data_IF_392870671121
#
_entry.id   IF_392870671121
#
_cell.length_a   1.000
_cell.length_b   1.000
_cell.length_c   1.000
_cell.angle_alpha   90.00
_cell.angle_beta   90.00
_cell.angle_gamma   90.00
#
_symmetry.space_group_name_H-M   'P 1'
#
loop_
_entity.id
_entity.type
_entity.pdbx_description
1 polymer ?
#
# COMPACT_ATOMS: atom_id res chain seq x y z
N UNK A 1 -42.57 49.15 -24.37
CA UNK A 1 -42.82 48.10 -25.10
C UNK A 1 -43.66 46.96 -24.64
N UNK A 2 -45.02 47.65 -24.74
CA UNK A 2 -46.48 46.96 -24.86
C UNK A 2 -46.96 47.15 -25.39
N UNK A 3 -46.95 46.03 -26.47
CA UNK A 3 -48.35 46.15 -27.89
C UNK A 3 -48.36 44.94 -28.51
N UNK A 4 -48.00 43.93 -27.47
CA UNK A 4 -48.04 42.52 -28.20
C UNK A 4 -49.33 41.24 -27.60
N UNK A 5 -49.57 41.50 -26.38
CA UNK A 5 -50.41 40.51 -25.52
C UNK A 5 -52.41 41.17 -26.07
N UNK A 6 -52.37 41.95 -25.82
CA UNK A 6 -53.47 43.09 -26.19
C UNK A 6 -54.66 42.39 -27.62
N UNK A 7 -53.74 42.02 -28.49
CA UNK A 7 -54.02 41.35 -29.36
C UNK A 7 -54.92 40.13 -29.40
N UNK A 8 -53.94 39.08 -28.78
CA UNK A 8 -53.92 37.75 -28.34
C UNK A 8 -55.20 37.49 -27.82
N UNK A 9 -55.29 38.45 -26.58
CA UNK A 9 -56.45 38.55 -25.87
C UNK A 9 -57.50 38.61 -26.27
N UNK A 10 -57.81 39.83 -27.38
CA UNK A 10 -58.94 40.25 -28.09
C UNK A 10 -59.55 39.13 -29.14
N UNK A 11 -58.84 38.20 -29.69
CA UNK A 11 -58.79 37.09 -30.75
C UNK A 11 -59.51 36.19 -29.74
N UNK A 12 -58.97 35.23 -28.65
CA UNK A 12 -59.41 34.71 -27.42
C UNK A 12 -60.48 35.04 -27.45
N UNK A 13 -61.06 36.87 -27.06
CA UNK A 13 -62.50 36.83 -26.16
C UNK A 13 -63.53 36.77 -27.52
N UNK A 14 -62.97 37.34 -29.01
CA UNK A 14 -63.76 37.20 -30.01
C UNK A 14 -64.20 35.89 -30.89
N UNK A 15 -63.40 35.24 -30.36
CA UNK A 15 -63.34 33.36 -30.61
C UNK A 15 -64.44 33.23 -29.54
N UNK A 16 -64.69 33.20 -28.22
CA UNK A 16 -65.54 32.74 -27.00
C UNK A 16 -66.62 33.22 -27.71
N UNK A 17 -66.90 34.65 -28.04
CA UNK A 17 -68.44 35.48 -28.24
C UNK A 17 -68.63 34.47 -29.38
N UNK A 18 -68.20 34.44 -30.37
CA UNK A 18 -68.48 33.83 -31.96
C UNK A 18 -69.12 32.23 -31.37
N UNK A 19 -68.08 31.60 -30.40
CA UNK A 19 -68.61 30.27 -30.17
C UNK A 19 -70.00 30.24 -29.51
N UNK A 20 -70.24 31.18 -28.46
CA UNK A 20 -71.36 31.63 -27.54
C UNK A 20 -72.24 31.75 -28.44
N UNK A 21 -72.56 32.75 -29.24
CA UNK A 21 -73.38 33.40 -30.36
C UNK A 21 -73.97 31.47 -31.32
N UNK A 22 -72.75 31.13 -31.35
CA UNK A 22 -72.78 29.79 -32.38
C UNK A 22 -73.72 28.45 -31.47
N UNK A 23 -73.45 28.55 -30.88
CA UNK A 23 -74.36 28.09 -29.66
C UNK A 23 -75.64 28.19 -29.00
N UNK A 24 -75.74 29.56 -28.65
CA UNK A 24 -77.28 29.88 -28.60
C UNK A 24 -77.69 30.21 -30.23
N UNK A 25 -77.29 30.11 -31.22
CA UNK A 25 -78.08 30.04 -32.39
C UNK A 25 -78.60 28.55 -32.73
N UNK A 26 -77.85 27.95 -32.23
CA UNK A 26 -78.00 26.56 -32.37
C UNK A 26 -79.05 26.35 -31.28
N UNK A 27 -79.17 26.42 -30.12
CA UNK A 27 -80.37 26.34 -29.22
C UNK A 27 -81.35 26.58 -29.87
N UNK A 28 -81.46 27.90 -29.72
CA UNK A 28 -82.98 28.45 -30.85
C UNK A 28 -83.26 27.83 -32.09
N UNK A 29 -82.14 27.25 -32.84
CA UNK A 29 -82.51 26.64 -33.86
C UNK A 29 -83.42 25.09 -33.83
N UNK A 30 -82.74 24.74 -32.77
CA UNK A 30 -83.27 23.40 -32.25
C UNK A 30 -84.48 22.89 -31.61
N UNK A 31 -85.28 24.04 -31.54
CA UNK A 31 -87.07 23.59 -30.86
C UNK A 31 -88.05 23.39 -32.20
N UNK A 32 -87.35 22.67 -33.02
CA UNK A 32 -88.08 21.94 -33.98
C UNK A 32 -88.41 20.55 -33.75
N UNK A 33 -88.66 19.46 -33.51
CA UNK A 33 -89.37 18.16 -33.16
C UNK A 33 -88.27 17.65 -33.48
N UNK A 34 -87.11 16.57 -32.10
CA UNK A 34 -86.93 15.52 -32.63
C UNK A 34 -85.78 14.94 -32.38
N UNK A 35 -84.80 16.11 -32.41
CA UNK A 35 -83.27 15.64 -32.10
C UNK A 35 -82.56 16.23 -30.78
N UNK A 36 -82.86 16.33 -29.65
CA UNK A 36 -82.78 16.58 -28.32
C UNK A 36 -82.20 14.93 -27.52
N UNK A 37 -82.91 14.26 -28.40
CA UNK A 37 -82.31 12.91 -27.16
C UNK A 37 -81.18 11.99 -27.94
N UNK A 38 -80.69 12.41 -29.13
CA UNK A 38 -79.39 12.02 -29.90
C UNK A 38 -77.84 13.28 -29.70
N UNK A 39 -78.16 14.37 -28.99
CA UNK A 39 -77.34 14.85 -29.24
C UNK A 39 -77.07 15.29 -27.41
N UNK A 40 -77.85 14.74 -26.36
CA UNK A 40 -77.83 14.26 -25.22
C UNK A 40 -76.47 12.79 -25.10
N UNK A 41 -76.75 12.31 -25.49
CA UNK A 41 -75.86 11.18 -25.64
C UNK A 41 -74.34 11.14 -26.41
N UNK A 42 -74.13 11.99 -27.38
CA UNK A 42 -73.08 12.13 -28.26
C UNK A 42 -72.08 13.26 -26.94
N UNK A 43 -73.12 14.33 -26.69
CA UNK A 43 -72.15 14.94 -24.94
C UNK A 43 -71.76 14.03 -24.17
N UNK A 44 -72.59 13.08 -23.44
CA UNK A 44 -72.35 12.55 -22.68
C UNK A 44 -70.60 11.80 -22.74
N UNK A 45 -71.00 10.93 -24.35
CA UNK A 45 -69.81 10.18 -25.17
C UNK A 45 -68.52 10.68 -24.80
N UNK A 46 -68.31 12.06 -25.34
CA UNK A 46 -67.67 12.81 -25.33
C UNK A 46 -67.12 13.42 -24.39
N UNK A 47 -67.63 13.81 -22.92
CA UNK A 47 -67.06 14.36 -22.02
C UNK A 47 -66.51 13.05 -21.16
N UNK A 48 -66.93 12.06 -21.42
CA UNK A 48 -66.38 11.15 -19.55
C UNK A 48 -64.88 10.74 -20.33
N UNK A 49 -63.92 10.44 -21.46
CA UNK A 49 -62.75 10.32 -22.16
C UNK A 49 -61.72 11.44 -21.77
N UNK A 50 -62.56 13.06 -21.35
CA UNK A 50 -61.68 13.98 -21.32
C UNK A 50 -61.31 13.65 -19.72
N UNK A 51 -61.63 13.24 -18.59
CA UNK A 51 -61.82 13.46 -17.19
C UNK A 51 -60.83 12.29 -16.91
N UNK A 52 -60.92 11.60 -17.84
CA UNK A 52 -59.83 10.21 -17.82
C UNK A 52 -58.14 10.45 -18.28
N UNK A 53 -58.45 11.47 -19.01
CA UNK A 53 -57.48 11.71 -20.16
C UNK A 53 -56.16 12.76 -19.28
N UNK A 54 -56.79 13.73 -18.85
CA UNK A 54 -56.37 15.37 -18.05
C UNK A 54 -55.62 14.06 -17.01
N UNK A 55 -56.43 13.28 -16.17
CA UNK A 55 -55.49 12.29 -14.79
C UNK A 55 -54.38 11.41 -15.41
N UNK A 56 -54.14 10.70 -16.72
CA UNK A 56 -53.24 9.94 -17.03
C UNK A 56 -52.31 10.95 -17.76
N UNK A 57 -51.91 11.82 -18.20
CA UNK A 57 -51.14 12.69 -18.88
C UNK A 57 -50.40 13.78 -17.65
N UNK A 58 -50.86 14.05 -16.85
CA UNK A 58 -50.42 14.59 -15.20
C UNK A 58 -49.62 13.59 -14.32
N UNK A 59 -49.78 12.26 -14.62
CA UNK A 59 -49.35 11.20 -13.97
C UNK A 59 -47.94 10.94 -13.90
N UNK A 60 -47.05 11.47 -14.99
CA UNK A 60 -45.91 10.99 -15.17
C UNK A 60 -44.99 12.10 -14.85
N UNK A 61 -45.86 13.48 -14.83
CA UNK A 61 -44.83 15.01 -14.30
C UNK A 61 -44.83 14.56 -12.54
N UNK A 62 -46.00 13.72 -12.00
CA UNK A 62 -45.99 13.72 -10.26
C UNK A 62 -44.61 12.82 -10.24
N UNK A 63 -44.73 11.63 -10.99
CA UNK A 63 -43.19 10.19 -10.69
C UNK A 63 -41.91 11.52 -11.16
N UNK A 64 -41.76 12.15 -11.84
CA UNK A 64 -40.18 12.44 -12.11
C UNK A 64 -40.02 13.65 -11.24
N UNK A 65 -41.01 14.22 -10.70
CA UNK A 65 -40.90 15.20 -9.22
C UNK A 65 -40.12 14.68 -8.09
N UNK A 66 -41.13 13.63 -7.70
CA UNK A 66 -40.65 12.72 -7.09
C UNK A 66 -39.42 11.91 -7.03
N UNK A 67 -38.79 11.47 -8.40
CA UNK A 67 -37.83 10.53 -8.33
C UNK A 67 -36.33 11.48 -8.22
N UNK A 68 -36.82 13.04 -8.71
CA UNK A 68 -35.83 13.72 -8.92
C UNK A 68 -35.62 14.39 -7.43
N UNK A 69 -36.56 14.69 -6.36
CA UNK A 69 -36.21 14.89 -5.19
C UNK A 69 -35.54 13.59 -4.23
N UNK A 70 -35.63 12.58 -4.54
CA UNK A 70 -35.32 11.45 -3.93
C UNK A 70 -33.93 10.89 -4.07
N UNK A 71 -33.40 11.53 -5.80
CA UNK A 71 -31.82 11.01 -5.83
C UNK A 71 -31.26 12.68 -5.52
N UNK A 72 -31.84 13.59 -5.60
CA UNK A 72 -31.09 14.79 -4.96
C UNK A 72 -30.71 14.58 -4.04
N UNK A 73 -31.45 14.23 -2.92
CA UNK A 73 -31.43 14.21 -1.39
C UNK A 73 -30.09 12.72 -1.35
N UNK A 74 -30.15 11.84 -1.73
CA UNK A 74 -29.51 10.78 -1.65
C UNK A 74 -28.21 10.99 -2.04
N UNK A 75 -27.97 11.78 -2.88
CA UNK A 75 -26.55 12.43 -3.59
C UNK A 75 -26.39 13.14 -2.35
N UNK A 76 -26.83 14.19 -2.11
CA UNK A 76 -26.37 15.59 -0.93
C UNK A 76 -26.34 14.51 0.76
N UNK A 77 -26.72 13.67 0.71
CA UNK A 77 -26.15 12.63 2.04
C UNK A 77 -25.39 11.47 1.59
N UNK A 78 -24.81 11.80 0.39
CA UNK A 78 -23.26 10.83 -0.23
C UNK A 78 -22.38 11.36 -0.39
N UNK A 79 -22.38 13.04 -0.91
CA UNK A 79 -21.30 12.98 -0.58
C UNK A 79 -20.46 13.90 0.41
N UNK A 80 -20.77 14.04 1.80
CA UNK A 80 -20.22 13.87 2.83
C UNK A 80 -19.80 12.58 3.36
N UNK A 81 -20.78 12.04 3.21
CA UNK A 81 -20.15 10.33 3.64
C UNK A 81 -19.19 9.77 3.05
N UNK A 82 -19.09 10.11 1.42
CA UNK A 82 -17.56 10.16 0.70
C UNK A 82 -16.74 10.99 1.01
N UNK A 83 -16.69 12.06 1.30
CA UNK A 83 -15.38 13.08 1.81
C UNK A 83 -15.16 12.49 3.01
N UNK A 84 -16.16 12.36 4.23
CA UNK A 84 -15.53 11.88 5.75
C UNK A 84 -14.86 10.76 5.10
N UNK A 85 -14.95 9.48 4.51
CA UNK A 85 -14.59 8.38 4.85
C UNK A 85 -13.15 8.39 3.57
N UNK A 86 -13.09 9.76 2.69
CA UNK A 86 -11.85 9.98 2.36
C UNK A 86 -10.98 10.49 2.89
N UNK A 87 -11.17 11.34 4.07
CA UNK A 87 -10.28 12.04 5.39
C UNK A 87 -10.18 10.78 5.75
N UNK A 88 -10.87 9.67 6.45
CA UNK A 88 -10.44 9.03 7.54
C UNK A 88 -9.44 8.24 6.82
N UNK A 89 -9.81 7.65 5.36
CA UNK A 89 -8.77 6.66 5.04
C UNK A 89 -7.44 7.27 5.04
N UNK A 90 -7.34 8.84 4.74
CA UNK A 90 -6.18 9.58 4.98
C UNK A 90 -5.34 9.53 6.08
N UNK A 91 -6.56 10.07 7.04
CA UNK A 91 -5.88 9.77 8.65
C UNK A 91 -5.31 8.29 8.97
N UNK A 92 -5.82 7.58 8.77
CA UNK A 92 -5.48 5.71 8.51
C UNK A 92 -4.37 5.59 7.77
N UNK A 93 -4.23 5.95 6.96
CA UNK A 93 -2.46 6.24 6.20
C UNK A 93 -1.81 7.00 7.23
N UNK A 94 -1.64 7.99 7.62
CA UNK A 94 -0.48 9.08 7.85
C UNK A 94 -0.14 8.11 9.39
N UNK A 95 -1.25 8.00 10.31
CA UNK A 95 -0.85 7.18 10.89
C UNK A 95 -0.48 5.67 11.47
N UNK A 96 -0.90 5.04 10.01
CA UNK A 96 0.41 3.86 9.60
C UNK A 96 1.62 4.11 9.26
N UNK A 97 1.55 5.46 8.63
CA UNK A 97 2.84 5.92 8.18
C UNK A 97 4.09 5.90 9.84
N UNK A 98 3.30 7.01 10.80
CA UNK A 98 3.98 7.21 11.70
C UNK A 98 4.20 6.10 12.53
N UNK A 99 3.30 5.15 12.77
CA UNK A 99 3.64 4.23 13.31
C UNK A 99 4.45 2.68 12.92
N UNK A 100 4.56 2.96 12.20
CA UNK A 100 5.82 2.10 11.03
C UNK A 100 7.10 3.19 11.45
N UNK A 101 7.15 4.20 11.34
CA UNK A 101 8.24 4.83 11.56
C UNK A 101 8.47 5.06 13.09
N UNK A 102 7.37 4.96 14.09
CA UNK A 102 7.74 4.84 15.50
C UNK A 102 8.73 3.95 15.92
N UNK A 103 7.54 2.22 15.10
CA UNK A 103 8.43 0.92 15.66
C UNK A 103 9.93 1.04 14.96
N UNK A 104 10.31 1.15 14.06
CA UNK A 104 11.40 1.62 13.21
C UNK A 104 12.56 2.28 14.18
N UNK A 105 12.11 3.86 14.85
CA UNK A 105 12.62 4.22 15.72
C UNK A 105 12.92 3.32 17.21
N UNK A 106 11.95 2.72 17.28
CA UNK A 106 12.13 1.94 18.97
C UNK A 106 13.03 0.91 18.43
N UNK A 107 12.95 0.17 17.53
CA UNK A 107 13.95 -0.88 16.74
C UNK A 107 15.55 -0.63 16.88
N UNK A 108 15.59 0.61 16.44
CA UNK A 108 16.88 1.74 16.16
C UNK A 108 17.32 1.81 17.39
N UNK A 109 16.52 2.09 18.48
CA UNK A 109 16.95 3.10 19.78
C UNK A 109 17.22 1.65 20.78
N UNK A 110 16.59 0.27 20.73
CA UNK A 110 16.65 -1.02 21.29
C UNK A 110 17.93 -1.63 21.15
N UNK A 111 17.98 -1.85 19.73
CA UNK A 111 19.74 -1.96 19.23
C UNK A 111 20.70 -0.85 19.87
N UNK A 112 20.81 -0.04 20.30
CA UNK A 112 21.86 0.59 20.27
C UNK A 112 22.05 0.43 21.99
N UNK A 113 20.47 0.49 23.14
CA UNK A 113 20.82 -0.19 24.01
C UNK A 113 21.52 -1.66 23.86
N UNK A 114 21.26 -2.71 23.28
CA UNK A 114 21.89 -4.25 23.58
C UNK A 114 23.08 -3.95 23.05
N UNK A 115 23.88 -3.09 22.47
CA UNK A 115 25.41 -3.49 21.95
C UNK A 115 26.49 -2.81 22.88
N UNK A 116 26.36 -1.66 23.38
CA UNK A 116 26.74 -0.81 23.99
C UNK A 116 27.87 0.11 23.43
N UNK A 117 27.97 -0.12 21.80
CA UNK A 117 28.73 0.14 20.87
C UNK A 117 28.35 1.61 20.35
N UNK A 118 29.05 2.64 19.62
CA UNK A 118 29.22 3.74 19.04
C UNK A 118 28.71 3.45 17.42
N UNK A 119 27.16 3.28 17.07
CA UNK A 119 26.73 3.28 15.71
C UNK A 119 26.08 4.12 15.42
N UNK A 120 26.32 4.24 13.70
CA UNK A 120 25.85 4.98 12.82
C UNK A 120 24.77 4.40 11.90
N UNK A 121 23.25 5.20 12.36
CA UNK A 121 22.06 4.65 11.33
C UNK A 121 22.56 5.33 9.85
N UNK A 122 22.22 4.74 8.61
CA UNK A 122 22.36 4.58 6.95
C UNK A 122 21.16 3.93 6.72
N UNK A 123 21.22 4.81 5.85
CA UNK A 123 19.72 3.92 4.27
C UNK A 123 20.33 3.72 3.40
N UNK A 124 19.62 2.83 2.78
CA UNK A 124 20.78 2.20 1.32
C UNK A 124 19.83 3.18 0.15
N UNK A 125 20.87 3.38 -0.61
CA UNK A 125 20.95 4.60 -1.79
C UNK A 125 20.78 3.75 -2.70
N UNK A 126 21.27 2.84 -3.03
CA UNK A 126 21.53 1.70 -4.05
C UNK A 126 21.71 0.61 -3.37
N UNK A 127 21.92 -0.31 -5.30
CA UNK A 127 22.27 -1.56 -4.66
C UNK A 127 22.87 -2.14 -5.81
N UNK A 128 23.78 -2.73 -5.87
CA UNK A 128 24.49 -3.47 -7.36
C UNK A 128 23.35 -4.43 -8.38
N UNK A 129 23.04 -3.83 -9.50
CA UNK A 129 22.07 -4.71 -10.21
C UNK A 129 22.87 -6.04 -10.50
N UNK A 130 23.70 -6.32 -10.69
CA UNK A 130 25.03 -7.27 -11.07
C UNK A 130 24.94 -8.48 -10.27
N UNK A 131 23.89 -9.64 -10.66
CA UNK A 131 24.29 -10.95 -9.46
C UNK A 131 25.30 -11.98 -9.25
N UNK A 132 26.60 -11.41 -9.84
CA UNK A 132 28.26 -11.68 -9.08
C UNK A 132 28.67 -10.89 -8.13
N UNK A 133 27.96 -9.50 -7.53
CA UNK A 133 28.28 -8.95 -6.47
C UNK A 133 27.35 -8.23 -5.60
N UNK A 134 27.09 -8.84 -4.49
CA UNK A 134 26.07 -8.44 -3.44
C UNK A 134 26.45 -7.19 -3.05
N UNK A 135 26.00 -6.09 -3.47
CA UNK A 135 26.57 -4.77 -2.93
C UNK A 135 25.82 -3.37 -2.86
N UNK A 136 25.71 -3.09 -1.77
CA UNK A 136 24.69 -2.02 -1.50
C UNK A 136 25.74 -0.46 -1.16
N UNK A 137 24.92 0.39 -1.49
CA UNK A 137 25.15 1.69 -0.92
C UNK A 137 24.50 2.75 0.04
N UNK A 138 25.42 2.97 1.07
CA UNK A 138 24.50 3.49 1.98
C UNK A 138 25.13 5.46 1.99
N UNK A 139 24.14 5.93 2.76
CA UNK A 139 24.11 7.60 2.21
C UNK A 139 25.01 8.19 3.86
N UNK A 140 26.03 7.05 4.26
CA UNK A 140 27.15 7.56 5.27
C UNK A 140 28.26 7.21 5.03
N UNK A 141 29.32 8.30 4.89
CA UNK A 141 30.78 8.22 4.72
C UNK A 141 31.54 8.57 5.55
N UNK A 142 33.06 9.30 5.26
CA UNK A 142 33.94 9.53 6.36
C UNK A 142 33.89 10.81 6.95
N UNK A 143 32.92 11.49 6.61
CA UNK A 143 32.02 12.64 7.60
C UNK A 143 31.45 12.26 8.31
N UNK A 144 30.68 10.95 8.43
CA UNK A 144 30.11 10.47 9.43
C UNK A 144 30.86 9.06 10.00
N UNK A 145 32.46 9.17 10.04
CA UNK A 145 33.30 8.44 10.99
C UNK A 145 33.26 6.24 10.22
N UNK A 146 32.69 7.03 9.05
CA UNK A 146 33.00 5.33 8.63
C UNK A 146 34.14 4.99 8.01
N UNK A 147 34.44 4.18 8.26
CA UNK A 147 35.76 2.93 7.98
C UNK A 147 35.75 2.03 6.93
N UNK A 148 36.77 1.99 6.23
CA UNK A 148 36.59 0.19 6.27
C UNK A 148 36.57 -0.47 6.74
N UNK A 149 36.01 -2.10 6.78
CA UNK A 149 36.29 -3.47 7.56
C UNK A 149 34.97 -2.90 8.61
N UNK A 150 34.61 -1.80 8.95
CA UNK A 150 33.22 -1.68 9.69
C UNK A 150 31.98 -2.31 9.59
N UNK A 151 31.69 -3.33 10.29
CA UNK A 151 30.34 -4.09 10.48
C UNK A 151 29.12 -3.34 9.88
N UNK A 152 28.08 -3.73 9.19
CA UNK A 152 26.84 -3.24 9.02
C UNK A 152 25.86 -4.37 9.72
N UNK A 153 24.44 -3.91 10.47
CA UNK A 153 23.37 -5.15 10.72
C UNK A 153 22.39 -4.18 10.71
N UNK A 154 21.77 -5.39 10.89
CA UNK A 154 19.84 -4.66 11.15
C UNK A 154 19.60 -5.45 12.44
N UNK A 155 18.51 -5.23 12.88
CA UNK A 155 17.72 -5.60 14.37
C UNK A 155 17.39 -6.71 14.21
N UNK A 156 17.87 -7.92 12.77
CA UNK A 156 17.79 -8.62 13.01
C UNK A 156 19.03 -9.45 12.70
N UNK A 157 20.01 -9.44 12.20
CA UNK A 157 21.21 -9.87 12.33
C UNK A 157 22.28 -9.13 11.75
N UNK A 158 23.42 -9.75 11.47
CA UNK A 158 24.66 -9.17 10.20
C UNK A 158 24.29 -9.13 9.23
N UNK A 159 24.67 -7.88 8.43
CA UNK A 159 24.69 -7.64 6.73
C UNK A 159 25.64 -8.05 6.23
N UNK A 160 26.79 -7.09 6.70
CA UNK A 160 28.15 -7.63 5.55
C UNK A 160 28.98 -6.58 6.05
N UNK A 161 30.20 -5.95 5.54
CA UNK A 161 31.02 -5.32 6.26
C UNK A 161 31.29 -3.60 4.95
N UNK A 162 31.90 -2.69 5.22
CA UNK A 162 32.49 -1.62 4.54
C UNK A 162 33.39 -2.23 3.64
N UNK A 163 33.31 -2.12 2.54
CA UNK A 163 34.70 -2.25 1.54
C UNK A 163 35.36 -1.10 0.71
N UNK A 164 34.24 -0.16 0.86
CA UNK A 164 34.82 1.26 0.36
C UNK A 164 34.47 2.08 1.00
N UNK A 165 34.63 3.59 0.88
CA UNK A 165 34.15 4.93 1.54
C UNK A 165 34.59 5.64 0.81
N UNK A 166 33.64 6.83 0.55
CA UNK A 166 33.80 7.93 0.04
C UNK A 166 33.04 9.05 0.98
N UNK A 167 33.62 10.05 0.53
CA UNK A 167 33.24 10.99 1.78
C UNK A 167 32.19 10.92 2.16
N UNK A 168 30.91 11.14 1.41
CA UNK A 168 29.40 11.26 2.62
C UNK A 168 28.53 9.95 2.39
N UNK A 169 29.42 8.52 0.91
CA UNK A 169 28.80 7.42 0.65
C UNK A 169 29.64 6.26 1.20
N UNK A 170 29.31 4.68 1.68
CA UNK A 170 30.46 3.54 1.38
C UNK A 170 29.53 2.58 0.91
N UNK A 171 30.05 1.84 0.44
CA UNK A 171 30.06 0.67 0.12
C UNK A 171 30.02 -0.80 0.91
N UNK A 172 28.95 -0.87 0.75
CA UNK A 172 29.30 -2.41 1.43
C UNK A 172 29.17 -3.68 0.79
N UNK A 173 29.57 -4.65 1.26
CA UNK A 173 29.78 -6.07 0.96
C UNK A 173 28.87 -7.10 1.91
N UNK A 174 27.68 -7.75 1.01
CA UNK A 174 26.53 -8.34 1.90
C UNK A 174 27.05 -9.75 2.16
N UNK A 175 26.48 -10.40 3.26
CA UNK A 175 27.31 -11.51 3.56
C UNK A 175 26.90 -12.89 2.50
N UNK A 176 25.45 -12.42 1.89
CA UNK A 176 25.41 -13.66 0.41
C UNK A 176 26.60 -13.38 -0.69
N UNK A 177 27.61 -12.37 -0.59
CA UNK A 177 28.46 -11.67 -1.36
C UNK A 177 29.56 -13.24 -1.70
N UNK A 178 29.77 -14.11 -3.04
CA UNK A 178 30.17 -15.24 -3.22
C UNK A 178 31.45 -14.90 -2.04
N UNK A 179 32.28 -13.87 -2.26
CA UNK A 179 33.71 -13.21 -1.95
C UNK A 179 33.63 -12.84 -0.28
N UNK A 180 32.49 -12.96 0.37
CA UNK A 180 32.27 -12.71 1.85
C UNK A 180 32.65 -13.79 2.55
N UNK A 181 33.12 -14.21 3.60
CA UNK A 181 33.45 -14.74 4.61
C UNK A 181 32.84 -14.39 6.20
N UNK A 182 32.40 -14.90 7.27
CA UNK A 182 32.13 -14.51 8.53
C UNK A 182 32.88 -16.06 9.03
N UNK A 183 33.21 -16.00 10.23
CA UNK A 183 33.93 -16.73 11.32
C UNK A 183 32.10 -17.07 12.25
N UNK A 184 31.78 -18.18 12.07
CA UNK A 184 30.55 -18.35 12.94
C UNK A 184 30.31 -19.40 14.17
N UNK A 185 29.98 -19.01 15.07
CA UNK A 185 30.03 -20.26 15.67
C UNK A 185 28.36 -20.58 16.15
N UNK A 186 28.21 -22.75 16.49
CA UNK A 186 27.07 -22.73 16.52
C UNK A 186 26.54 -22.49 17.85
N UNK A 187 25.86 -21.80 18.16
CA UNK A 187 25.24 -21.42 19.80
C UNK A 187 24.95 -22.74 19.99
N UNK A 188 24.92 -23.41 19.99
CA UNK A 188 24.28 -24.87 20.94
C UNK A 188 25.72 -25.21 20.87
N UNK A 189 26.65 -25.68 20.32
CA UNK A 189 28.07 -26.48 20.49
C UNK A 189 28.62 -26.05 20.76
N UNK A 190 28.68 -24.38 20.61
CA UNK A 190 30.14 -23.53 20.38
C UNK A 190 31.28 -23.67 19.86
N UNK A 191 30.72 -24.99 18.85
CA UNK A 191 31.84 -25.15 17.81
C UNK A 191 31.87 -23.95 16.64
N UNK A 192 33.16 -23.82 15.88
CA UNK A 192 33.35 -22.38 14.90
C UNK A 192 33.17 -23.25 13.64
N UNK A 193 32.40 -22.36 12.19
CA UNK A 193 33.03 -22.83 11.27
C UNK A 193 33.00 -21.48 10.84
N UNK A 194 33.29 -21.04 8.93
CA UNK A 194 32.62 -20.02 7.88
C UNK A 194 31.62 -20.50 6.92
N UNK A 195 30.88 -19.04 7.49
CA UNK A 195 29.86 -19.04 6.93
C UNK A 195 30.12 -18.40 5.63
N UNK A 196 30.09 -18.89 4.36
CA UNK A 196 30.33 -18.06 2.64
C UNK A 196 29.00 -17.81 2.22
N UNK A 197 28.99 -16.55 1.10
CA UNK A 197 27.98 -16.05 0.53
C UNK A 197 27.55 -17.36 -0.94
N UNK A 198 26.29 -17.65 -1.15
CA UNK A 198 26.32 -18.41 -2.17
C UNK A 198 25.54 -17.62 -3.07
N UNK A 199 25.31 -18.17 -4.55
CA UNK A 199 24.63 -17.39 -5.89
C UNK A 199 23.02 -17.32 -5.50
N UNK A 200 22.73 -18.23 -4.68
CA UNK A 200 20.93 -18.35 -4.59
C UNK A 200 20.73 -17.46 -3.37
N UNK A 201 21.43 -16.93 -2.87
CA UNK A 201 21.25 -15.76 -1.58
C UNK A 201 21.27 -16.64 -0.42
N UNK A 202 21.82 -17.77 -0.41
CA UNK A 202 21.94 -18.27 0.93
C UNK A 202 23.26 -18.12 1.52
N UNK A 203 23.66 -19.18 2.89
CA UNK A 203 25.38 -18.99 3.21
C UNK A 203 25.19 -20.12 3.10
N UNK A 204 26.58 -20.86 2.93
CA UNK A 204 27.11 -22.18 3.16
C UNK A 204 27.95 -22.21 4.34
N UNK A 205 28.46 -23.23 4.92
CA UNK A 205 29.25 -23.41 5.93
C UNK A 205 30.45 -24.25 5.22
N UNK A 206 31.83 -23.85 5.07
CA UNK A 206 32.76 -24.15 4.90
C UNK A 206 33.88 -24.76 6.16
N UNK A 207 34.49 -25.57 6.16
CA UNK A 207 35.94 -26.08 6.75
C UNK A 207 34.71 -26.83 7.66
N UNK A 208 34.20 -27.76 7.97
CA UNK A 208 33.03 -28.12 8.71
C UNK A 208 33.91 -29.33 9.19
N UNK A 209 34.36 -30.02 10.16
CA UNK A 209 34.85 -31.25 10.09
C UNK A 209 33.64 -31.93 10.30
N UNK A 210 34.17 -33.79 9.92
CA UNK A 210 32.79 -34.39 9.91
C UNK A 210 32.48 -35.24 10.62
N UNK A 211 32.98 -34.92 11.89
CA UNK A 211 32.52 -35.10 13.12
C UNK A 211 31.66 -34.14 14.09
N UNK A 212 31.57 -33.03 13.43
CA UNK A 212 30.44 -31.82 14.14
C UNK A 212 29.24 -31.74 14.43
N UNK A 213 28.96 -32.40 15.37
CA UNK A 213 27.58 -31.93 15.41
C UNK A 213 26.99 -31.05 15.04
N UNK A 214 26.08 -30.83 13.86
CA UNK A 214 25.69 -29.52 13.25
C UNK A 214 24.07 -30.51 12.61
N UNK A 215 22.97 -29.71 13.39
CA UNK A 215 21.48 -30.06 12.84
C UNK A 215 20.77 -28.96 12.42
N UNK A 216 20.04 -29.14 11.54
CA UNK A 216 19.07 -27.94 10.88
C UNK A 216 18.09 -27.57 12.25
N UNK A 217 18.04 -26.21 12.06
CA UNK A 217 17.63 -25.80 13.38
C UNK A 217 18.72 -24.26 13.66
N UNK A 218 19.36 -25.12 13.62
CA UNK A 218 21.29 -24.46 14.54
C UNK A 218 21.20 -22.92 14.32
N UNK A 219 21.18 -22.25 15.47
CA UNK A 219 21.41 -20.62 15.28
C UNK A 219 22.93 -20.78 15.03
N UNK A 220 23.55 -19.68 14.07
CA UNK A 220 24.61 -19.25 13.75
C UNK A 220 24.52 -17.64 14.33
N UNK A 221 26.32 -17.49 14.99
CA UNK A 221 26.52 -16.30 15.70
C UNK A 221 27.75 -16.27 15.20
N UNK A 222 27.92 -14.65 14.79
CA UNK A 222 29.30 -14.58 14.33
C UNK A 222 30.25 -14.84 15.74
N UNK A 223 31.18 -15.21 15.15
CA UNK A 223 32.33 -15.90 16.46
C UNK A 223 33.51 -14.87 17.13
N UNK A 224 33.56 -13.80 16.78
CA UNK A 224 34.30 -12.83 16.92
C UNK A 224 35.56 -12.93 16.49
N UNK A 225 36.23 -14.29 15.65
CA UNK A 225 37.68 -14.25 14.64
C UNK A 225 37.62 -13.56 13.95
N UNK A 226 38.95 -13.08 13.75
CA UNK A 226 39.31 -11.92 12.87
C UNK A 226 38.98 -10.68 13.05
N UNK A 227 38.72 -10.80 14.04
CA UNK A 227 37.97 -9.24 14.52
C UNK A 227 37.14 -8.06 13.51
N UNK A 228 36.87 -8.79 12.60
CA UNK A 228 35.98 -7.49 11.52
C UNK A 228 34.36 -7.51 12.32
N UNK A 229 34.29 -9.03 12.94
CA UNK A 229 32.69 -8.82 13.44
C UNK A 229 32.71 -8.98 14.51
N UNK A 230 31.77 -8.54 15.47
CA UNK A 230 31.07 -8.45 16.61
C UNK A 230 31.03 -9.74 17.23
N UNK A 231 31.63 -10.45 18.04
CA UNK A 231 31.05 -11.95 18.80
C UNK A 231 29.25 -11.67 18.92
N UNK A 232 28.84 -12.64 18.75
CA UNK A 232 27.41 -12.59 18.85
C UNK A 232 26.30 -12.16 18.24
N UNK A 233 26.81 -11.64 17.07
CA UNK A 233 25.75 -10.96 16.36
C UNK A 233 24.95 -12.24 15.33
N UNK A 234 23.79 -11.97 15.28
CA UNK A 234 22.96 -13.15 14.55
C UNK A 234 23.47 -13.33 13.34
N UNK A 235 23.78 -14.53 12.70
CA UNK A 235 23.85 -14.52 10.79
C UNK A 235 23.53 -15.03 10.45
N UNK A 236 22.82 -16.53 10.86
CA UNK A 236 21.72 -17.49 10.65
C UNK A 236 21.21 -18.88 10.78
N UNK A 237 20.54 -19.24 10.09
CA UNK A 237 20.10 -20.64 10.98
C UNK A 237 20.17 -21.62 10.15
N UNK A 238 20.68 -23.05 10.39
CA UNK A 238 21.14 -24.31 9.75
C UNK A 238 19.62 -24.44 8.97
N UNK A 239 19.46 -24.45 7.29
CA UNK A 239 17.99 -25.03 6.67
C UNK A 239 18.51 -26.72 6.54
N UNK A 240 19.58 -26.78 6.08
CA UNK A 240 19.77 -28.42 5.47
C UNK A 240 21.09 -28.55 5.81
N UNK A 241 21.15 -30.09 6.19
CA UNK A 241 22.43 -30.68 6.26
C UNK A 241 22.33 -31.43 5.64
N UNK A 242 23.31 -31.58 4.33
CA UNK A 242 22.94 -32.82 3.39
C UNK A 242 24.43 -33.65 3.20
N UNK A 243 24.51 -35.04 3.46
CA UNK A 243 25.80 -35.78 3.23
C UNK A 243 25.91 -36.15 1.88
N UNK A 244 26.63 -35.81 1.25
CA UNK A 244 27.64 -36.29 0.01
C UNK A 244 28.24 -37.57 -0.09
N UNK A 245 27.73 -38.77 -0.26
CA UNK A 245 28.33 -40.11 -0.05
C UNK A 245 29.70 -40.01 -0.17
N UNK A 246 30.69 -39.35 -1.61
CA UNK A 246 31.27 -39.30 -2.02
C UNK A 246 32.56 -38.59 -1.57
N UNK A 247 31.98 -37.51 -0.95
CA UNK A 247 32.66 -36.23 -0.57
C UNK A 247 33.08 -36.43 1.25
N UNK A 248 34.39 -35.95 2.01
CA UNK A 248 34.29 -35.48 2.80
C UNK A 248 33.74 -33.97 3.78
N UNK A 249 33.50 -33.32 2.80
CA UNK A 249 32.95 -32.56 3.57
C UNK A 249 31.14 -32.49 3.54
N UNK A 250 30.27 -32.15 4.17
CA UNK A 250 29.11 -31.91 4.22
C UNK A 250 28.63 -31.16 3.57
N UNK A 251 27.75 -30.76 3.02
CA UNK A 251 27.13 -29.63 2.33
C UNK A 251 26.32 -28.67 3.11
N UNK A 252 26.50 -27.68 4.14
CA UNK A 252 25.43 -26.92 5.26
C UNK A 252 25.24 -26.24 4.37
N UNK A 253 23.81 -26.15 4.21
CA UNK A 253 22.83 -24.22 3.83
C UNK A 253 22.68 -23.94 4.97
N UNK A 254 22.36 -22.71 5.09
CA UNK A 254 21.97 -21.51 5.70
C UNK A 254 20.98 -20.62 5.52
N UNK A 255 20.04 -20.56 6.19
CA UNK A 255 19.36 -19.24 5.85
C UNK A 255 19.79 -17.95 6.80
N UNK A 256 19.90 -17.22 5.82
CA UNK A 256 20.18 -15.62 6.43
C UNK A 256 19.38 -15.00 7.55
N UNK A 257 20.04 -14.85 8.82
CA UNK A 257 19.11 -14.01 9.78
C UNK A 257 18.38 -12.82 9.05
N UNK A 258 19.02 -12.01 7.97
CA UNK A 258 17.99 -11.10 7.45
C UNK A 258 17.86 -11.23 6.04
N UNK A 259 16.84 -10.83 5.15
CA UNK A 259 16.83 -11.14 3.59
C UNK A 259 17.33 -9.38 2.92
N UNK A 260 18.45 -10.09 2.58
CA UNK A 260 19.49 -8.85 1.60
C UNK A 260 18.52 -8.14 0.66
N UNK A 261 17.39 -8.80 -0.15
CA UNK A 261 16.62 -8.04 -1.19
C UNK A 261 15.72 -6.60 -0.98
N UNK A 262 15.28 -6.67 0.62
CA UNK A 262 14.62 -5.66 0.96
C UNK A 262 15.28 -4.82 1.74
N UNK A 263 16.63 -4.52 2.19
CA UNK A 263 17.55 -3.33 2.82
C UNK A 263 16.78 -2.40 2.36
N UNK A 264 16.16 -1.50 3.41
CA UNK A 264 16.06 0.00 3.23
C UNK A 264 17.00 0.96 3.92
N UNK A 265 17.18 -0.29 5.33
CA UNK A 265 18.32 0.76 6.22
C UNK A 265 18.87 -0.26 6.93
N UNK A 266 20.23 0.35 7.41
CA UNK A 266 21.63 -0.39 8.37
C UNK A 266 22.12 0.05 9.53
N UNK A 267 22.51 -0.29 10.02
CA UNK A 267 23.22 0.13 11.11
C UNK A 267 24.74 -0.05 10.73
N UNK A 268 25.65 1.18 10.79
CA UNK A 268 27.48 0.87 10.84
C UNK A 268 27.62 1.03 12.33
N UNK A 269 28.46 -0.22 12.82
CA UNK A 269 29.14 -0.54 14.22
C UNK A 269 30.64 0.35 13.96
N UNK A 270 30.67 1.50 14.63
CA UNK A 270 31.62 2.28 14.56
C UNK A 270 33.46 1.91 15.43
N UNK A 271 32.72 1.56 16.36
CA UNK A 271 33.99 1.57 17.52
C UNK A 271 34.12 0.03 17.48
N UNK A 272 34.96 -0.40 17.43
CA UNK A 272 35.72 -1.83 17.66
C UNK A 272 36.10 -2.07 19.05
N UNK A 273 35.47 -2.95 19.54
CA UNK A 273 35.96 -3.26 21.11
C UNK A 273 37.31 -4.17 21.15
N UNK A 274 38.25 -3.47 21.16
CA UNK A 274 39.26 -4.32 21.34
C UNK A 274 39.18 -5.22 22.67
N UNK A 275 38.86 -6.41 22.17
CA UNK A 275 39.32 -7.21 22.85
C UNK A 275 40.47 -8.20 22.27
N UNK A 276 41.43 -7.39 22.93
CA UNK A 276 43.05 -7.66 22.94
C UNK A 276 43.51 -8.18 24.83
N UNK A 277 43.98 -9.44 24.94
CA UNK A 277 44.58 -9.57 26.34
C UNK A 277 45.00 -8.68 26.78
N UNK A 278 45.02 -7.11 27.35
CA UNK A 278 45.82 -6.87 28.32
C UNK A 278 46.75 -7.79 29.14
N UNK A 279 48.14 -7.62 28.86
CA UNK A 279 48.99 -8.34 29.40
C UNK A 279 48.55 -8.52 30.87
#
# INVERSE_FOLDING_TARGET
MYSRNDSRNRLILFFFVVVSILLITLYYRGQAKGVVDRSQRLIMTAVVPLQEGVNTLLSPLRRVKEYTLVVGRLTRENRPLKERSLQLKRQIARLRKHAVENRRLQRLAGFRQKFQQQTVAARVISRSPTGWQSLITIDVGESDGIRKDMPVVTDKGLVGRVIQVSTAAAFVQLLDDRRSGVSVEIARTGKTAIAEGSIDGTLRLRFVPADMDIREGDKLVASGVGGVYPRGLAVGTVAQVARTSYSLERKITVKPAETYTRLSEVIVITERRRTGPDR
#
